data_IF_487527625732
#
_entry.id   IF_487527625732
#
_cell.length_a   1.000
_cell.length_b   1.000
_cell.length_c   1.000
_cell.angle_alpha   90.00
_cell.angle_beta   90.00
_cell.angle_gamma   90.00
#
_symmetry.space_group_name_H-M   'P 1'
#
loop_
_entity.id
_entity.type
_entity.pdbx_description
1 polymer ?
#
# COMPACT_ATOMS: atom_id res chain seq x y z
N UNK A 1 -40.20 8.03 -34.20
CA UNK A 1 -38.58 8.18 -33.96
C UNK A 1 -38.54 8.50 -32.52
N UNK A 2 -37.76 7.52 -32.13
CA UNK A 2 -37.16 7.21 -30.83
C UNK A 2 -36.03 7.31 -30.91
N UNK A 3 -35.16 8.57 -30.62
CA UNK A 3 -33.64 9.33 -30.71
C UNK A 3 -33.02 8.11 -29.41
N UNK A 4 -32.25 7.15 -29.78
CA UNK A 4 -31.30 6.28 -29.13
C UNK A 4 -30.51 7.53 -28.13
N UNK A 5 -30.85 8.03 -27.25
CA UNK A 5 -30.11 8.30 -26.72
C UNK A 5 -28.58 8.23 -26.10
N UNK A 6 -27.16 7.86 -27.20
CA UNK A 6 -26.35 7.14 -26.57
C UNK A 6 -25.65 7.66 -25.48
N UNK A 7 -26.12 7.14 -24.25
CA UNK A 7 -25.36 7.53 -22.96
C UNK A 7 -23.72 7.54 -23.32
N UNK A 8 -23.02 8.72 -23.30
CA UNK A 8 -21.40 8.65 -23.45
C UNK A 8 -20.75 7.98 -22.10
N UNK A 9 -20.75 6.45 -21.74
CA UNK A 9 -19.89 6.02 -21.00
C UNK A 9 -18.51 6.58 -20.71
N UNK A 10 -18.69 7.80 -20.71
CA UNK A 10 -17.09 8.01 -20.15
C UNK A 10 -16.44 7.13 -19.50
N UNK A 11 -15.43 6.13 -19.61
CA UNK A 11 -14.80 5.43 -18.83
C UNK A 11 -13.79 6.18 -18.05
N UNK A 12 -14.05 6.83 -16.70
CA UNK A 12 -13.49 7.24 -15.80
C UNK A 12 -11.78 6.46 -15.87
N UNK A 13 -10.95 6.85 -16.55
CA UNK A 13 -9.90 6.25 -16.60
C UNK A 13 -8.66 6.56 -15.57
N UNK A 14 -9.37 5.46 -14.31
CA UNK A 14 -8.41 5.38 -13.27
C UNK A 14 -7.09 6.32 -12.97
N UNK A 15 -6.68 7.30 -12.87
CA UNK A 15 -5.08 7.64 -12.65
C UNK A 15 -4.31 6.90 -12.01
N UNK A 16 -3.68 6.29 -12.11
CA UNK A 16 -2.37 5.28 -11.97
C UNK A 16 -1.83 6.06 -11.23
N UNK A 17 -1.68 6.44 -9.59
CA UNK A 17 -0.79 6.75 -8.89
C UNK A 17 0.74 6.43 -8.81
N UNK A 18 1.38 7.07 -9.34
CA UNK A 18 3.13 6.68 -9.00
C UNK A 18 3.63 6.87 -7.88
N UNK A 19 4.22 5.87 -7.03
CA UNK A 19 5.16 6.00 -5.96
C UNK A 19 6.03 7.06 -5.64
N UNK A 20 6.99 7.46 -6.68
CA UNK A 20 7.28 9.00 -6.78
C UNK A 20 6.61 10.22 -6.69
N UNK A 21 5.47 10.24 -6.83
CA UNK A 21 4.43 11.41 -6.98
C UNK A 21 3.05 11.22 -5.81
N UNK A 22 4.29 10.94 -5.02
CA UNK A 22 2.80 10.71 -3.66
C UNK A 22 3.54 12.21 -3.15
N UNK A 23 2.41 12.81 -2.06
CA UNK A 23 2.32 14.04 -1.29
C UNK A 23 3.28 13.42 -0.15
N UNK A 24 3.69 14.55 -0.01
CA UNK A 24 5.15 14.38 0.93
C UNK A 24 4.46 14.15 2.15
N UNK A 25 5.62 13.57 3.27
CA UNK A 25 5.13 13.17 4.61
C UNK A 25 5.24 14.58 5.32
N UNK A 26 4.03 14.91 6.02
CA UNK A 26 4.19 16.00 7.24
C UNK A 26 5.37 15.66 8.04
N UNK A 27 5.89 17.30 8.15
CA UNK A 27 7.02 17.06 9.29
C UNK A 27 6.81 18.34 11.07
N UNK A 28 7.01 18.11 11.50
CA UNK A 28 7.25 18.73 12.73
C UNK A 28 8.26 20.05 12.46
N UNK A 29 7.06 21.45 12.76
CA UNK A 29 8.13 22.40 12.89
C UNK A 29 9.01 22.66 13.96
N UNK A 30 9.67 23.38 13.48
CA UNK A 30 10.72 23.74 15.12
C UNK A 30 9.95 23.98 16.12
N UNK A 31 9.47 24.71 15.91
CA UNK A 31 8.67 25.41 17.31
C UNK A 31 7.48 24.37 17.92
N UNK A 32 6.98 23.54 17.50
CA UNK A 32 6.25 22.22 17.95
C UNK A 32 7.59 21.13 18.61
N UNK A 33 8.35 21.36 17.95
CA UNK A 33 9.99 20.48 18.84
C UNK A 33 9.81 20.64 19.98
N UNK A 34 10.12 22.07 20.51
CA UNK A 34 9.97 22.48 22.03
C UNK A 34 8.88 22.40 22.62
N UNK A 35 7.89 21.80 22.35
CA UNK A 35 6.52 21.60 23.43
C UNK A 35 6.17 20.51 23.33
N UNK A 36 7.72 19.13 22.69
CA UNK A 36 7.47 17.91 23.24
C UNK A 36 7.89 17.67 24.72
N UNK A 37 7.18 16.97 25.11
CA UNK A 37 7.77 16.04 26.11
C UNK A 37 8.45 14.48 25.61
N UNK A 38 9.39 14.46 25.73
CA UNK A 38 10.41 12.79 25.26
C UNK A 38 10.75 12.16 27.07
N UNK A 39 10.34 10.99 26.73
CA UNK A 39 10.52 9.99 27.69
C UNK A 39 10.66 8.61 26.91
N UNK A 40 12.00 8.37 27.53
CA UNK A 40 12.22 6.63 27.04
C UNK A 40 12.41 5.80 28.26
N UNK A 41 11.16 4.78 27.58
CA UNK A 41 10.55 3.75 28.21
C UNK A 41 11.35 2.20 28.39
N UNK A 42 11.03 1.36 29.11
CA UNK A 42 12.31 -0.19 29.12
C UNK A 42 10.57 -0.66 27.94
N UNK A 43 11.35 -1.57 26.72
CA UNK A 43 10.04 -2.49 26.42
C UNK A 43 9.10 -2.98 26.95
N UNK A 44 9.04 -3.13 27.86
CA UNK A 44 8.11 -4.24 29.06
C UNK A 44 8.72 -5.64 29.19
N UNK A 45 8.08 -6.72 30.08
CA UNK A 45 8.32 -7.84 30.40
C UNK A 45 7.27 -8.67 29.13
N UNK A 46 7.28 -8.54 27.93
CA UNK A 46 6.85 -8.95 26.78
C UNK A 46 7.48 -10.34 25.98
N UNK A 47 7.05 -11.03 25.22
CA UNK A 47 7.77 -11.76 24.56
C UNK A 47 8.86 -11.09 23.73
N UNK A 48 10.06 -10.66 24.42
CA UNK A 48 11.00 -10.71 23.86
C UNK A 48 12.47 -11.06 24.21
N UNK A 49 13.94 -10.37 23.32
CA UNK A 49 14.83 -10.97 23.83
C UNK A 49 15.30 -9.80 24.82
N UNK A 50 16.41 -11.04 25.56
CA UNK A 50 16.81 -9.47 26.70
C UNK A 50 17.17 -8.37 26.28
N UNK A 51 17.55 -8.02 24.69
CA UNK A 51 17.87 -6.58 24.53
C UNK A 51 16.66 -5.66 24.25
N UNK A 52 15.25 -6.54 24.37
CA UNK A 52 14.29 -5.44 24.22
C UNK A 52 13.75 -5.25 25.50
N UNK A 53 13.83 -5.84 26.52
CA UNK A 53 13.44 -6.16 27.74
C UNK A 53 14.28 -4.90 28.27
N UNK A 54 15.43 -5.24 28.64
CA UNK A 54 16.36 -4.60 29.58
C UNK A 54 16.75 -3.07 28.73
N UNK A 55 16.63 -3.18 27.45
CA UNK A 55 17.28 -1.81 26.78
C UNK A 55 15.89 -0.43 27.08
N UNK A 56 16.44 0.87 27.32
CA UNK A 56 15.46 1.78 27.11
C UNK A 56 15.19 2.43 25.72
N UNK A 57 15.14 1.52 24.57
CA UNK A 57 15.14 1.98 23.55
C UNK A 57 14.19 1.90 22.90
N UNK A 58 12.38 2.30 23.60
CA UNK A 58 11.08 2.38 23.45
C UNK A 58 11.14 3.99 23.69
N UNK A 59 10.61 4.58 22.64
CA UNK A 59 10.42 6.34 23.04
C UNK A 59 8.97 6.12 22.79
N UNK A 60 8.76 7.39 24.07
CA UNK A 60 7.25 7.87 24.16
C UNK A 60 7.61 9.35 23.96
N UNK A 61 6.34 10.31 22.61
CA UNK A 61 6.51 11.96 22.95
C UNK A 61 5.34 12.32 23.03
N UNK A 62 5.34 13.42 23.84
CA UNK A 62 3.78 13.65 24.20
C UNK A 62 3.86 15.13 23.64
N UNK A 63 2.75 15.62 22.71
CA UNK A 63 2.85 17.02 22.22
C UNK A 63 2.25 17.45 23.64
N UNK A 64 2.39 18.81 23.95
CA UNK A 64 1.72 19.15 25.43
C UNK A 64 0.66 20.03 24.88
N UNK A 65 0.32 20.81 23.40
CA UNK A 65 -0.85 21.58 23.46
C UNK A 65 -2.07 20.77 22.90
N UNK A 66 -1.88 19.74 22.24
CA UNK A 66 -2.50 18.94 21.34
C UNK A 66 -2.78 17.45 22.60
N UNK A 67 -1.79 17.50 23.81
CA UNK A 67 -2.29 16.18 24.44
C UNK A 67 -2.22 15.00 23.77
N UNK A 68 -1.24 14.56 22.95
CA UNK A 68 -1.49 13.78 21.73
C UNK A 68 -0.34 12.63 22.14
N UNK A 69 -0.39 11.43 22.45
CA UNK A 69 1.04 10.69 22.96
C UNK A 69 1.23 9.43 21.73
N UNK A 70 2.56 9.57 21.44
CA UNK A 70 2.71 8.29 20.32
C UNK A 70 3.69 7.50 21.02
N UNK A 71 3.90 6.29 20.85
CA UNK A 71 4.79 5.46 21.57
C UNK A 71 5.39 4.43 20.35
N UNK A 72 7.03 4.48 20.34
CA UNK A 72 7.68 3.96 19.06
C UNK A 72 8.61 2.63 19.43
N UNK A 73 8.30 1.53 18.91
CA UNK A 73 9.47 0.63 19.65
C UNK A 73 9.59 -0.33 17.92
N UNK A 74 10.09 0.32 17.29
CA UNK A 74 10.06 -0.62 15.98
C UNK A 74 11.49 -1.04 15.81
N UNK A 75 12.71 -0.69 16.26
CA UNK A 75 14.09 -1.21 16.20
C UNK A 75 14.64 -0.95 17.86
N UNK A 76 15.98 -1.40 17.24
CA UNK A 76 16.80 -1.92 19.12
C UNK A 76 17.37 -0.63 19.60
N UNK A 77 17.41 0.21 17.96
CA UNK A 77 17.82 1.78 18.12
C UNK A 77 17.06 2.43 19.13
N UNK A 78 17.14 3.39 20.30
CA UNK A 78 17.08 4.87 20.34
C UNK A 78 16.23 6.07 19.83
N UNK A 79 17.62 5.94 18.53
CA UNK A 79 17.75 7.26 17.71
C UNK A 79 16.77 7.09 16.44
N UNK A 80 16.70 5.56 15.99
CA UNK A 80 15.98 5.18 15.13
C UNK A 80 14.43 5.19 15.49
N UNK A 81 14.37 4.69 16.82
CA UNK A 81 13.09 5.35 17.22
C UNK A 81 12.56 6.43 17.60
N UNK A 82 13.39 7.23 17.57
CA UNK A 82 13.15 8.67 18.14
C UNK A 82 12.78 9.42 16.80
N UNK A 83 13.00 8.97 15.93
CA UNK A 83 13.48 9.78 14.35
C UNK A 83 11.78 9.87 14.33
N UNK A 84 11.39 7.87 14.10
CA UNK A 84 10.18 7.29 13.72
C UNK A 84 9.15 7.22 14.29
N UNK A 85 8.98 8.10 15.88
CA UNK A 85 8.13 8.47 16.83
C UNK A 85 7.69 10.11 16.40
N UNK A 86 9.03 11.01 16.24
CA UNK A 86 8.40 11.84 15.64
C UNK A 86 7.60 12.11 14.16
N UNK A 87 7.91 11.59 13.42
CA UNK A 87 7.46 10.78 11.72
C UNK A 87 5.84 10.56 12.07
N UNK A 88 5.71 9.86 12.90
CA UNK A 88 4.48 9.19 14.03
C UNK A 88 3.56 10.35 14.59
N UNK A 89 4.39 11.21 15.11
CA UNK A 89 3.27 12.29 15.78
C UNK A 89 2.82 13.40 14.52
N UNK A 90 3.89 14.06 13.43
CA UNK A 90 4.03 14.54 12.74
C UNK A 90 2.46 14.09 11.66
N UNK A 91 2.35 12.91 11.84
CA UNK A 91 1.08 12.70 10.68
C UNK A 91 0.15 12.41 11.67
N UNK A 92 0.29 12.43 13.07
CA UNK A 92 -1.25 12.44 13.78
C UNK A 92 -1.24 13.89 14.32
N UNK A 93 -0.44 14.73 14.52
CA UNK A 93 -0.87 16.47 14.57
C UNK A 93 -1.23 16.79 13.16
N UNK A 94 -0.79 16.68 12.62
CA UNK A 94 -1.85 16.31 10.79
C UNK A 94 -2.98 16.34 10.61
N UNK A 95 -3.36 15.05 11.14
CA UNK A 95 -4.64 14.70 10.98
C UNK A 95 -5.21 15.27 12.17
N UNK A 96 -5.05 15.71 13.31
CA UNK A 96 -5.93 16.63 14.31
C UNK A 96 -6.52 17.76 13.89
N UNK A 97 -4.79 18.42 13.48
CA UNK A 97 -5.39 19.65 12.69
C UNK A 97 -6.40 19.82 11.07
N UNK A 98 -6.54 19.04 10.68
CA UNK A 98 -7.49 18.35 9.88
C UNK A 98 -8.16 18.02 9.78
N UNK A 99 -8.74 18.13 11.42
CA UNK A 99 -10.70 17.73 11.78
C UNK A 99 -10.61 15.90 11.64
N UNK A 100 -9.44 15.46 11.86
CA UNK A 100 -9.44 13.66 12.04
C UNK A 100 -9.30 13.36 10.67
N UNK A 101 -9.79 13.55 9.70
CA UNK A 101 -9.88 12.78 8.38
C UNK A 101 -8.48 12.46 7.59
N UNK A 102 -8.99 11.29 6.82
CA UNK A 102 -7.50 10.74 6.33
C UNK A 102 -6.53 11.71 5.65
N UNK A 103 -5.20 11.71 5.83
CA UNK A 103 -4.43 12.62 5.46
C UNK A 103 -4.49 12.43 3.67
N UNK A 104 -4.23 12.97 2.75
CA UNK A 104 -3.77 12.68 1.40
C UNK A 104 -2.96 11.95 1.64
N UNK A 105 -1.79 11.58 1.91
CA UNK A 105 -0.57 10.93 1.68
C UNK A 105 -1.41 9.29 1.84
N UNK A 106 -2.28 9.32 2.88
CA UNK A 106 -2.48 8.07 2.98
C UNK A 106 -3.24 7.15 2.37
N UNK A 107 -4.53 8.24 1.88
CA UNK A 107 -5.62 8.22 0.75
C UNK A 107 -4.62 7.70 -0.65
N UNK A 108 -3.61 8.25 -0.72
CA UNK A 108 -2.89 7.98 -2.05
C UNK A 108 -1.48 6.91 -1.95
N UNK A 109 -1.48 5.83 -0.85
CA UNK A 109 -1.09 5.45 -0.13
C UNK A 109 -1.68 3.98 -0.56
N UNK A 110 -3.25 4.36 0.10
CA UNK A 110 -4.16 2.95 0.00
C UNK A 110 -4.61 3.22 -1.37
N UNK A 111 -4.42 4.04 -2.04
CA UNK A 111 -5.04 3.81 -3.73
C UNK A 111 -3.77 3.50 -4.37
N UNK A 112 -2.58 3.73 -4.42
CA UNK A 112 -1.49 3.16 -4.92
C UNK A 112 -1.34 1.65 -4.70
N UNK A 113 -1.72 1.00 -3.35
CA UNK A 113 -1.56 -0.54 -2.86
C UNK A 113 -3.20 -1.05 -3.55
N UNK A 114 -4.02 -0.77 -4.03
CA UNK A 114 -5.03 -1.24 -4.25
C UNK A 114 -5.02 -1.13 -5.49
N UNK A 115 -4.31 -0.35 -6.59
CA UNK A 115 -3.78 -0.32 -7.88
C UNK A 115 -2.60 -1.29 -8.20
N UNK A 116 -1.67 -1.78 -6.96
CA UNK A 116 -1.03 -3.04 -7.21
C UNK A 116 -1.49 -3.87 -7.41
N UNK A 117 -2.56 -4.45 -6.39
CA UNK A 117 -3.29 -5.02 -5.82
C UNK A 117 -4.21 -5.90 -7.36
N UNK A 118 -4.86 -4.68 -8.10
CA UNK A 118 -5.57 -4.87 -9.62
C UNK A 118 -4.72 -5.33 -10.42
N UNK A 119 -3.57 -4.94 -10.40
CA UNK A 119 -2.48 -5.02 -11.42
C UNK A 119 -2.15 -6.44 -11.37
N UNK A 120 -2.05 -6.91 -10.19
CA UNK A 120 -1.21 -8.19 -10.29
C UNK A 120 -2.38 -9.57 -10.60
N UNK A 121 -3.19 -8.95 -10.11
CA UNK A 121 -4.66 -9.89 -10.22
C UNK A 121 -4.75 -10.17 -12.08
N UNK A 122 -5.07 -8.37 -12.84
CA UNK A 122 -4.97 -8.75 -14.02
C UNK A 122 -4.29 -9.75 -14.63
N UNK A 123 -2.72 -8.94 -14.81
CA UNK A 123 -2.07 -10.34 -14.96
C UNK A 123 -1.99 -11.64 -14.31
N UNK A 124 -2.48 -12.26 -13.91
CA UNK A 124 -2.62 -13.31 -13.76
C UNK A 124 -3.59 -13.97 -14.16
N UNK A 125 -4.91 -13.48 -14.11
CA UNK A 125 -6.25 -13.54 -15.02
C UNK A 125 -5.60 -13.61 -16.34
N UNK A 126 -4.81 -12.61 -17.33
CA UNK A 126 -4.15 -12.56 -18.48
C UNK A 126 -3.11 -13.75 -18.93
N UNK A 127 -2.44 -14.26 -17.78
CA UNK A 127 -1.44 -15.37 -18.02
C UNK A 127 -2.48 -17.20 -17.84
N UNK A 128 -3.66 -17.06 -17.50
CA UNK A 128 -4.64 -18.06 -17.71
C UNK A 128 -5.36 -18.55 -18.59
N UNK A 129 -5.83 -16.94 -19.22
CA UNK A 129 -6.40 -17.31 -20.37
C UNK A 129 -5.38 -17.07 -21.53
N UNK A 130 -4.32 -16.93 -21.57
CA UNK A 130 -2.89 -17.22 -22.44
C UNK A 130 -2.88 -18.37 -22.23
N UNK A 131 -2.64 -19.20 -21.42
CA UNK A 131 -2.33 -20.56 -21.39
C UNK A 131 -3.56 -21.35 -22.25
N UNK A 132 -5.06 -20.84 -21.46
CA UNK A 132 -6.29 -21.67 -22.05
C UNK A 132 -6.02 -21.70 -23.44
N UNK A 133 -5.82 -20.60 -24.16
CA UNK A 133 -6.06 -20.39 -25.71
C UNK A 133 -4.76 -21.37 -26.46
N UNK A 134 -3.82 -20.99 -25.50
CA UNK A 134 -2.28 -21.81 -26.39
C UNK A 134 -2.49 -23.26 -26.04
N UNK A 135 -3.41 -23.79 -24.95
CA UNK A 135 -3.62 -25.39 -24.83
C UNK A 135 -5.25 -25.49 -26.26
N UNK A 136 -6.26 -24.84 -26.15
CA UNK A 136 -7.04 -24.99 -27.06
C UNK A 136 -6.50 -25.20 -28.66
N UNK A 137 -5.75 -24.03 -29.06
CA UNK A 137 -5.17 -23.93 -30.43
C UNK A 137 -4.35 -24.90 -30.64
N UNK A 138 -3.51 -25.87 -29.54
CA UNK A 138 -2.92 -26.42 -29.66
C UNK A 138 -3.20 -27.95 -29.77
N UNK A 139 -5.08 -27.72 -29.43
CA UNK A 139 -5.50 -29.55 -29.34
C UNK A 139 -6.74 -28.96 -30.98
N UNK A 140 -6.63 -27.66 -31.35
CA UNK A 140 -7.17 -27.63 -32.50
C UNK A 140 -6.52 -28.59 -33.66
N UNK A 141 -5.23 -27.97 -33.42
CA UNK A 141 -4.11 -27.86 -34.30
C UNK A 141 -3.92 -29.59 -34.55
N UNK A 142 -4.17 -30.29 -33.88
CA UNK A 142 -4.28 -31.65 -33.53
C UNK A 142 -5.07 -32.92 -34.04
N UNK A 143 -5.80 -31.87 -33.84
CA UNK A 143 -7.63 -32.25 -34.80
C UNK A 143 -7.80 -32.13 -36.29
N UNK A 144 -6.47 -31.44 -36.45
CA UNK A 144 -6.60 -30.67 -37.82
C UNK A 144 -5.65 -31.72 -38.55
N UNK A 145 -4.76 -32.15 -37.71
CA UNK A 145 -3.47 -33.00 -38.44
C UNK A 145 -3.74 -34.35 -38.71
N UNK A 146 -4.94 -34.62 -37.25
CA UNK A 146 -5.65 -36.34 -37.44
C UNK A 146 -6.62 -36.06 -39.21
N UNK A 147 -7.47 -35.15 -38.55
CA UNK A 147 -8.20 -35.02 -40.02
C UNK A 147 -7.69 -35.40 -41.66
N UNK A 148 -6.64 -34.90 -41.77
CA UNK A 148 -5.68 -34.39 -42.83
C UNK A 148 -5.16 -35.87 -42.71
N UNK A 149 -4.49 -36.36 -42.31
CA UNK A 149 -4.22 -37.64 -42.30
C UNK A 149 -4.86 -39.02 -42.59
N UNK A 150 -6.36 -38.59 -41.68
CA UNK A 150 -7.71 -39.79 -42.38
C UNK A 150 -7.90 -38.90 -44.09
N UNK A 151 -7.60 -38.04 -43.93
CA UNK A 151 -8.06 -37.45 -45.56
C UNK A 151 -7.30 -38.34 -46.72
N UNK A 152 -6.09 -38.06 -46.42
CA UNK A 152 -4.73 -38.52 -47.13
C UNK A 152 -5.06 -40.00 -47.35
N UNK A 153 -5.44 -40.79 -46.33
CA UNK A 153 -5.57 -42.16 -46.59
C UNK A 153 -6.96 -42.62 -47.00
N UNK A 154 -7.89 -41.87 -47.52
CA UNK A 154 -9.01 -42.45 -48.21
C UNK A 154 -9.42 -41.81 -49.45
N UNK A 155 -8.32 -41.41 -50.04
CA UNK A 155 -7.78 -40.34 -51.85
C UNK A 155 -6.95 -41.89 -51.92
#
# INVERSE_FOLDING_TARGET
>A
MKALLRRSFHVVTARSIKKSKLPPRPKLSTQMESELEEKFLHGGRGPGGQKINKCNSKVQLKHLPSGIVVECQETRSRDQNRKLAREKLALRIAQWQGGGGPIAREVALHEWERQGKRSKERKSKDKHVKHQEVRKSAELQKLQDEEDILRNLFT
#
